data_IF_414282343628
#
_entry.id   IF_414282343628
#
_cell.length_a   1.000
_cell.length_b   1.000
_cell.length_c   1.000
_cell.angle_alpha   90.00
_cell.angle_beta   90.00
_cell.angle_gamma   90.00
#
_symmetry.space_group_name_H-M   'P 1'
#
loop_
_entity.id
_entity.type
_entity.pdbx_description
1 polymer ?
#
# COMPACT_ATOMS: atom_id res chain seq x y z
N UNK A 1 -1.15 45.73 38.43
CA UNK A 1 -1.15 45.04 36.84
C UNK A 1 -2.39 45.08 36.68
N UNK A 2 -2.76 46.07 35.76
CA UNK A 2 -3.62 46.22 35.42
C UNK A 2 -4.62 45.25 34.18
N UNK A 3 -5.84 45.51 34.46
CA UNK A 3 -6.95 44.22 33.97
C UNK A 3 -6.78 43.69 32.87
N UNK A 4 -6.55 45.37 31.85
CA UNK A 4 -6.46 45.17 30.17
C UNK A 4 -5.23 44.50 30.04
N UNK A 5 -3.95 44.52 30.89
CA UNK A 5 -2.81 43.94 29.93
C UNK A 5 -3.27 42.71 30.36
N UNK A 6 -3.76 41.77 31.30
CA UNK A 6 -4.26 40.57 31.53
C UNK A 6 -5.15 39.85 30.20
N UNK A 7 -5.90 40.60 30.19
CA UNK A 7 -7.00 40.42 29.19
C UNK A 7 -6.22 40.20 27.55
N UNK A 8 -5.89 41.00 27.38
CA UNK A 8 -4.70 41.56 26.17
C UNK A 8 -3.67 39.87 26.39
N UNK A 9 -2.82 39.70 27.40
CA UNK A 9 -2.14 38.65 27.92
C UNK A 9 -2.66 37.04 27.38
N UNK A 10 -4.42 37.07 27.77
CA UNK A 10 -5.35 35.93 27.47
C UNK A 10 -5.66 35.69 26.43
N UNK A 11 -6.17 36.98 25.64
CA UNK A 11 -6.47 36.98 24.30
C UNK A 11 -5.47 36.55 23.32
N UNK A 12 -4.21 36.70 23.52
CA UNK A 12 -2.84 36.86 22.84
C UNK A 12 -2.36 35.11 22.97
N UNK A 13 -2.62 34.74 24.20
CA UNK A 13 -2.01 33.13 24.66
C UNK A 13 -3.25 32.02 23.82
N UNK A 14 -4.59 32.69 23.95
CA UNK A 14 -5.50 31.97 23.24
C UNK A 14 -5.79 31.84 21.85
N UNK A 15 -5.06 33.05 20.94
CA UNK A 15 -4.69 33.27 19.91
C UNK A 15 -3.98 32.05 19.10
N UNK A 16 -2.74 31.76 20.08
CA UNK A 16 -1.36 31.19 19.51
C UNK A 16 -1.90 29.78 20.13
N UNK A 17 -2.82 29.14 20.78
CA UNK A 17 -3.10 27.89 21.22
C UNK A 17 -4.23 27.71 20.61
N UNK A 18 -5.15 28.63 20.07
CA UNK A 18 -5.98 27.95 18.42
C UNK A 18 -5.14 27.79 17.37
N UNK A 19 -4.16 28.45 16.80
CA UNK A 19 -3.03 28.66 15.63
C UNK A 19 -2.25 26.87 15.67
N UNK A 20 -1.83 27.10 16.72
CA UNK A 20 -1.29 25.51 17.36
C UNK A 20 -1.90 24.38 17.12
N UNK A 21 -3.16 24.45 18.00
CA UNK A 21 -4.58 23.43 17.78
C UNK A 21 -5.15 23.03 15.88
N UNK A 22 -5.28 23.75 15.97
CA UNK A 22 -5.53 23.75 14.18
C UNK A 22 -4.78 23.42 13.17
N UNK A 23 -3.34 23.94 13.62
CA UNK A 23 -2.03 23.15 12.64
C UNK A 23 -2.27 21.85 13.19
N UNK A 24 -1.91 21.21 14.29
CA UNK A 24 -2.26 20.25 14.90
C UNK A 24 -3.19 19.16 14.15
N UNK A 25 -4.32 19.45 13.92
CA UNK A 25 -5.51 18.91 13.75
C UNK A 25 -5.43 18.97 12.14
N UNK A 26 -4.67 19.97 11.19
CA UNK A 26 -4.73 19.84 9.83
C UNK A 26 -4.17 18.79 9.18
N UNK A 27 -3.11 19.05 9.61
CA UNK A 27 -2.02 17.89 9.97
C UNK A 27 -2.26 16.60 9.90
N UNK A 28 -3.30 15.77 11.24
CA UNK A 28 -3.97 15.07 11.43
C UNK A 28 -4.78 14.28 10.13
N UNK A 29 -5.59 15.59 10.23
CA UNK A 29 -6.79 15.41 8.81
C UNK A 29 -5.86 15.01 6.98
N UNK A 30 -4.93 15.56 7.27
CA UNK A 30 -4.22 15.17 6.10
C UNK A 30 -3.89 13.47 5.90
N UNK A 31 -2.89 13.74 6.96
CA UNK A 31 -2.65 11.91 7.12
C UNK A 31 -3.53 10.97 7.33
N UNK A 32 -4.55 11.48 8.06
CA UNK A 32 -5.69 10.54 7.71
C UNK A 32 -6.49 9.87 6.54
N UNK A 33 -6.94 11.41 5.61
CA UNK A 33 -7.41 11.53 4.47
C UNK A 33 -6.51 10.57 2.95
N UNK A 34 -5.17 10.82 3.53
CA UNK A 34 -3.91 10.05 2.60
C UNK A 34 -3.81 8.44 3.33
N UNK A 35 -4.23 7.92 3.85
CA UNK A 35 -4.35 6.67 4.84
C UNK A 35 -5.90 5.98 4.33
N UNK A 36 -6.41 6.85 4.14
CA UNK A 36 -7.83 6.55 3.48
C UNK A 36 -8.20 5.82 1.85
N UNK A 37 -7.22 6.79 1.50
CA UNK A 37 -6.91 6.78 0.65
C UNK A 37 -5.88 5.30 -0.56
N UNK A 38 -4.88 5.42 0.31
CA UNK A 38 -4.16 4.13 0.72
C UNK A 38 -5.15 2.87 0.96
N UNK A 39 -5.60 2.72 2.16
CA UNK A 39 -6.84 1.98 1.78
C UNK A 39 -7.69 1.48 0.94
N UNK A 40 -8.29 2.39 0.55
CA UNK A 40 -9.65 2.03 -0.39
C UNK A 40 -9.20 1.81 -1.66
N UNK A 41 -8.05 2.45 -2.03
CA UNK A 41 -7.89 2.30 -3.72
C UNK A 41 -7.25 1.21 -3.71
N UNK A 42 -5.86 0.67 -2.76
CA UNK A 42 -4.76 -0.13 -2.88
C UNK A 42 -4.77 -1.28 -1.73
N UNK A 43 -4.98 -1.11 -0.95
CA UNK A 43 -4.83 -2.35 0.12
C UNK A 43 -5.51 -3.11 0.67
N UNK A 44 -7.01 -2.58 0.54
CA UNK A 44 -8.39 -3.48 0.49
C UNK A 44 -8.33 -3.92 -0.81
N UNK A 45 -8.15 -3.35 -1.80
CA UNK A 45 -8.61 -4.30 -2.60
C UNK A 45 -7.40 -5.08 -3.04
N UNK A 46 -6.53 -5.60 -3.03
CA UNK A 46 -5.36 -6.12 -2.72
C UNK A 46 -5.20 -7.11 -1.88
N UNK A 47 -5.48 -7.05 -0.48
CA UNK A 47 -5.82 -8.36 0.82
C UNK A 47 -7.40 -8.96 -0.10
N UNK A 48 -8.18 -8.34 -0.49
CA UNK A 48 -9.63 -9.18 -1.25
C UNK A 48 -8.83 -10.17 -2.05
N UNK A 49 -8.46 -9.47 -3.14
CA UNK A 49 -7.62 -10.10 -4.05
C UNK A 49 -6.66 -11.32 -3.35
N UNK A 50 -6.05 -11.06 -2.80
CA UNK A 50 -5.34 -12.37 -2.12
C UNK A 50 -5.64 -13.44 -1.35
N UNK A 51 -7.08 -12.98 -0.54
CA UNK A 51 -7.35 -14.22 0.01
C UNK A 51 -8.28 -14.56 -1.07
N UNK A 52 -9.06 -14.47 -2.14
CA UNK A 52 -9.97 -14.75 -3.14
C UNK A 52 -8.98 -15.75 -3.63
N UNK A 53 -7.63 -15.49 -4.11
CA UNK A 53 -6.60 -16.73 -4.76
C UNK A 53 -6.33 -17.83 -4.25
N UNK A 54 -6.41 -17.27 -2.55
CA UNK A 54 -5.98 -18.08 -2.06
C UNK A 54 -4.51 -19.09 -2.11
N UNK A 55 -4.03 -17.55 -2.36
CA UNK A 55 -2.20 -17.44 -2.35
C UNK A 55 -1.52 -18.23 -1.23
N UNK A 56 -1.70 -18.67 0.27
CA UNK A 56 -1.10 -19.26 1.44
C UNK A 56 -1.18 -21.08 0.39
N UNK A 57 -1.99 -21.15 -0.37
CA UNK A 57 -1.85 -21.98 -0.94
C UNK A 57 -2.17 -22.54 -2.73
N UNK A 58 -1.87 -21.05 -3.44
CA UNK A 58 -1.43 -21.35 -4.84
C UNK A 58 -0.35 -20.23 -5.19
N UNK A 59 -0.29 -20.29 -6.31
CA UNK A 59 0.62 -19.21 -7.00
C UNK A 59 0.45 -18.22 -8.07
N UNK A 60 0.79 -17.27 -8.12
CA UNK A 60 0.67 -16.41 -9.24
C UNK A 60 0.55 -16.72 -10.31
N UNK A 61 1.52 -17.86 -10.37
CA UNK A 61 2.22 -18.19 -12.16
C UNK A 61 1.08 -18.98 -12.76
N UNK A 62 0.59 -19.51 -11.67
CA UNK A 62 -0.49 -20.65 -11.87
C UNK A 62 -1.87 -20.35 -11.94
N UNK A 63 -2.10 -19.26 -11.60
CA UNK A 63 -3.53 -18.51 -12.23
C UNK A 63 -3.85 -18.44 -14.07
N UNK A 64 -4.79 -18.03 -14.27
CA UNK A 64 -5.13 -17.23 -15.63
C UNK A 64 -4.14 -16.24 -15.48
N UNK A 65 -3.80 -16.11 -17.30
CA UNK A 65 -3.55 -14.78 -17.66
C UNK A 65 -4.25 -13.46 -17.05
N UNK A 66 -5.86 -13.58 -17.26
CA UNK A 66 -6.88 -12.61 -16.47
C UNK A 66 -6.34 -12.19 -15.51
N UNK A 67 -6.29 -13.64 -14.21
CA UNK A 67 -6.26 -13.02 -12.94
C UNK A 67 -4.86 -12.23 -12.59
N UNK A 68 -4.18 -12.67 -13.08
CA UNK A 68 -1.97 -12.43 -12.90
C UNK A 68 -2.53 -11.06 -13.29
N UNK A 69 -3.30 -10.42 -14.63
CA UNK A 69 -3.30 -9.03 -14.77
C UNK A 69 -3.93 -7.98 -14.19
N UNK A 70 -5.07 -8.62 -13.35
CA UNK A 70 -5.59 -7.83 -12.35
C UNK A 70 -4.97 -7.55 -11.32
N UNK A 71 -4.35 -8.64 -10.72
CA UNK A 71 -2.67 -8.12 -9.82
C UNK A 71 -2.00 -7.00 -10.19
N UNK A 72 -1.78 -7.38 -11.59
CA UNK A 72 -0.47 -6.29 -12.06
C UNK A 72 -1.07 -5.09 -12.54
N UNK A 73 -2.41 -4.79 -13.08
CA UNK A 73 -3.12 -3.48 -12.82
C UNK A 73 -3.09 -2.90 -11.54
N UNK A 74 -3.57 -3.68 -10.64
CA UNK A 74 -3.89 -3.39 -9.47
C UNK A 74 -2.67 -2.20 -8.63
N UNK A 75 -1.24 -2.80 -8.91
CA UNK A 75 -0.30 -2.63 -8.24
C UNK A 75 0.42 -1.59 -8.87
N UNK A 76 0.57 -1.68 -10.51
CA UNK A 76 1.05 -0.46 -11.12
C UNK A 76 0.33 1.03 -10.99
N UNK A 77 -1.18 0.63 -11.12
CA UNK A 77 -2.04 1.97 -10.89
C UNK A 77 -2.03 2.86 -9.86
N UNK A 78 -1.45 2.05 -8.57
CA UNK A 78 -1.69 2.16 -6.81
C UNK A 78 0.04 2.15 -6.65
N UNK A 79 1.30 2.47 -7.38
CA UNK A 79 2.53 1.91 -6.36
C UNK A 79 2.67 3.46 -5.80
N UNK A 80 2.36 4.58 -5.99
CA UNK A 80 2.35 6.06 -5.54
C UNK A 80 1.75 6.11 -3.94
N UNK A 81 0.80 4.53 -4.13
CA UNK A 81 0.16 4.64 -2.25
C UNK A 81 0.44 3.77 -1.27
N UNK A 82 1.48 3.09 -2.02
CA UNK A 82 2.61 1.27 -1.17
C UNK A 82 3.61 2.28 -0.30
N UNK A 83 3.77 2.00 0.62
CA UNK A 83 4.98 2.21 1.49
C UNK A 83 6.40 2.30 0.47
N UNK A 84 7.70 2.80 0.48
CA UNK A 84 8.59 3.59 -0.15
C UNK A 84 9.23 1.15 0.04
N UNK A 85 8.95 0.20 0.85
CA UNK A 85 9.90 -0.48 0.68
C UNK A 85 8.98 -1.56 -0.64
N UNK A 86 7.89 -1.37 -0.88
CA UNK A 86 6.98 -2.35 -2.07
C UNK A 86 7.04 -1.55 -3.17
N UNK A 87 7.03 0.25 -2.77
CA UNK A 87 7.34 0.54 -4.29
C UNK A 87 8.63 0.20 -5.07
N UNK A 88 9.75 -0.04 -4.27
CA UNK A 88 11.30 -0.30 -4.42
C UNK A 88 11.24 -1.33 -5.38
N UNK A 89 10.38 -2.23 -4.62
CA UNK A 89 10.20 -3.83 -5.12
C UNK A 89 9.73 -4.02 -6.07
N UNK A 90 8.72 -2.99 -7.29
CA UNK A 90 7.90 -3.28 -7.96
C UNK A 90 8.20 -3.75 -9.68
N UNK A 91 9.83 -2.65 -9.61
CA UNK A 91 10.67 -2.99 -10.87
C UNK A 91 10.57 -4.49 -11.23
N UNK A 92 11.22 -5.37 -9.93
CA UNK A 92 11.23 -6.84 -9.90
C UNK A 92 10.14 -7.10 -10.48
N UNK A 93 8.90 -6.88 -9.87
CA UNK A 93 7.54 -7.65 -10.00
C UNK A 93 7.39 -7.57 -11.60
N UNK A 94 7.83 -6.42 -11.85
CA UNK A 94 7.16 -5.62 -13.34
C UNK A 94 7.95 -6.65 -14.38
N UNK A 95 9.32 -6.91 -13.97
CA UNK A 95 10.54 -7.76 -14.76
C UNK A 95 10.10 -9.10 -14.99
N UNK A 96 9.64 -9.63 -13.97
CA UNK A 96 9.15 -11.40 -13.60
C UNK A 96 8.20 -11.27 -14.35
N UNK A 97 7.18 -10.37 -14.52
CA UNK A 97 5.96 -10.79 -14.53
C UNK A 97 6.44 -10.60 -16.17
N UNK A 98 6.91 -9.45 -17.21
CA UNK A 98 7.20 -9.80 -18.68
C UNK A 98 7.94 -11.11 -18.82
N UNK A 99 8.73 -11.91 -18.12
CA UNK A 99 9.70 -12.65 -18.03
C UNK A 99 9.09 -14.01 -18.60
N UNK A 100 7.55 -14.13 -18.12
CA UNK A 100 6.82 -14.77 -17.98
C UNK A 100 5.88 -15.04 -19.20
N UNK A 101 5.53 -13.59 -19.53
CA UNK A 101 4.89 -13.22 -20.62
C UNK A 101 5.37 -13.40 -22.02
N UNK A 102 6.84 -13.48 -22.46
CA UNK A 102 7.92 -13.92 -23.03
C UNK A 102 7.89 -14.83 -22.82
N UNK A 103 7.86 -15.91 -22.29
CA UNK A 103 8.13 -17.60 -22.06
C UNK A 103 6.86 -18.04 -22.38
N UNK A 104 5.75 -17.66 -22.41
CA UNK A 104 4.29 -18.07 -23.03
C UNK A 104 4.11 -17.76 -24.01
N UNK A 105 4.80 -16.82 -24.46
CA UNK A 105 4.64 -16.33 -26.06
C UNK A 105 6.18 -16.91 -27.00
N UNK A 106 6.46 -18.13 -26.49
CA UNK A 106 7.98 -19.28 -26.83
C UNK A 106 9.15 -18.44 -27.30
N UNK A 107 9.04 -17.60 -26.34
CA UNK A 107 10.22 -16.76 -26.81
C UNK A 107 11.52 -17.98 -26.30
N UNK A 108 12.27 -18.34 -27.01
CA UNK A 108 13.27 -19.32 -26.61
C UNK A 108 14.30 -18.59 -25.54
N UNK A 109 14.33 -17.46 -25.36
CA UNK A 109 15.47 -16.96 -24.42
C UNK A 109 14.79 -17.25 -22.87
N UNK A 110 13.60 -17.45 -22.67
CA UNK A 110 12.74 -17.21 -21.44
C UNK A 110 12.60 -18.72 -21.24
N UNK A 111 12.64 -19.59 -20.28
CA UNK A 111 11.84 -20.96 -19.90
C UNK A 111 10.92 -20.33 -19.06
N UNK A 112 10.01 -21.25 -19.14
CA UNK A 112 8.58 -21.12 -18.46
C UNK A 112 8.71 -21.41 -17.39
N UNK A 113 9.54 -22.45 -17.12
CA UNK A 113 9.08 -23.22 -15.33
C UNK A 113 9.93 -22.22 -14.97
N UNK A 114 11.12 -21.31 -15.29
CA UNK A 114 12.69 -20.72 -14.62
C UNK A 114 11.39 -19.03 -13.97
N UNK A 115 10.74 -18.68 -15.03
CA UNK A 115 10.17 -17.52 -15.41
C UNK A 115 9.07 -17.23 -14.49
N UNK A 116 7.94 -19.01 -14.52
CA UNK A 116 6.63 -18.96 -13.38
C UNK A 116 7.49 -18.51 -12.25
N UNK A 117 8.70 -19.65 -11.85
CA UNK A 117 8.84 -19.92 -10.39
C UNK A 117 9.93 -18.39 -10.16
N UNK A 118 10.31 -17.73 -10.84
CA UNK A 118 10.74 -16.12 -10.28
C UNK A 118 9.95 -14.90 -10.22
N UNK A 119 8.48 -15.14 -10.93
CA UNK A 119 7.39 -14.47 -10.80
C UNK A 119 6.41 -14.71 -9.28
N UNK A 120 6.82 -15.69 -9.34
CA UNK A 120 6.16 -16.23 -7.84
C UNK A 120 6.83 -15.72 -6.29
N UNK A 121 8.23 -16.17 -6.44
CA UNK A 121 9.05 -15.58 -5.72
C UNK A 121 8.65 -14.25 -5.55
N UNK A 122 9.16 -13.39 -6.21
CA UNK A 122 8.97 -11.90 -5.78
C UNK A 122 7.40 -11.42 -5.70
N UNK A 123 6.48 -11.71 -6.19
CA UNK A 123 5.34 -11.68 -5.85
C UNK A 123 4.50 -12.27 -4.21
N UNK A 124 5.45 -13.16 -3.89
CA UNK A 124 5.21 -13.86 -2.99
C UNK A 124 6.36 -12.70 -1.42
N UNK A 125 7.30 -12.27 -2.41
CA UNK A 125 7.82 -11.42 -1.17
C UNK A 125 7.19 -9.92 -1.09
N UNK A 126 6.48 -9.71 -2.27
CA UNK A 126 5.60 -8.18 -2.36
C UNK A 126 4.60 -8.21 -1.57
N UNK A 127 4.06 -9.29 -1.49
CA UNK A 127 3.17 -9.74 -1.04
C UNK A 127 3.02 -9.47 0.83
N UNK A 128 4.12 -10.16 0.91
CA UNK A 128 4.37 -10.20 2.25
C UNK A 128 4.49 -8.82 2.81
N UNK A 129 5.35 -7.24 1.72
CA UNK A 129 5.41 -6.54 2.52
C UNK A 129 4.40 -5.50 2.43
N UNK A 130 3.67 -5.55 1.43
CA UNK A 130 2.15 -5.26 1.55
C UNK A 130 1.18 -5.22 2.70
N UNK A 131 1.30 -7.07 2.90
CA UNK A 131 0.73 -7.35 4.10
C UNK A 131 1.52 -6.31 5.49
N UNK A 132 2.29 -6.38 5.55
CA UNK A 132 2.83 -5.96 6.30
C UNK A 132 2.55 -4.37 6.95
N UNK A 133 2.41 -3.97 5.54
CA UNK A 133 2.01 -2.46 5.29
C UNK A 133 0.93 -2.38 6.03
N UNK A 134 0.03 -3.06 5.14
CA UNK A 134 -1.79 -3.12 4.82
C UNK A 134 -2.11 -3.00 7.24
N UNK A 135 -1.49 -3.46 7.27
CA UNK A 135 -1.33 -4.05 9.06
C UNK A 135 -1.05 -3.25 10.00
N UNK A 136 0.06 -2.43 9.44
CA UNK A 136 0.81 -0.92 9.91
C UNK A 136 -0.17 0.17 9.41
N UNK A 137 -0.91 0.50 8.25
CA UNK A 137 -2.11 1.63 8.65
C UNK A 137 -2.91 1.37 9.14
N UNK A 138 -3.94 -0.07 9.28
CA UNK A 138 -4.89 -0.49 9.65
C UNK A 138 -4.97 0.17 11.06
N UNK A 139 -3.57 -0.52 11.49
CA UNK A 139 -3.01 0.22 13.25
C UNK A 139 -3.51 1.62 13.54
N UNK A 140 -3.03 2.17 12.20
CA UNK A 140 -2.65 3.46 12.17
C UNK A 140 -4.04 4.45 12.45
N UNK A 141 -4.96 3.60 11.63
CA UNK A 141 -6.48 4.18 11.67
C UNK A 141 -7.39 3.05 12.97
N UNK A 142 -7.22 2.56 13.74
CA UNK A 142 -7.85 2.13 14.49
C UNK A 142 -8.58 1.05 14.69
N UNK A 143 -8.63 0.21 13.05
CA UNK A 143 -9.25 -0.58 12.27
C UNK A 143 -8.64 -1.70 12.98
N UNK A 144 -9.93 -3.05 12.50
CA UNK A 144 -9.65 -4.40 12.80
C UNK A 144 -8.37 -4.79 12.18
N UNK A 145 -7.59 -5.21 12.59
CA UNK A 145 -6.39 -6.14 12.12
C UNK A 145 -6.52 -7.77 11.79
N UNK A 146 -6.80 -7.83 10.66
CA UNK A 146 -6.22 -9.39 10.08
C UNK A 146 -5.14 -10.06 11.03
N UNK A 147 -5.72 -11.45 11.07
CA UNK A 147 -4.60 -12.57 11.77
C UNK A 147 -3.53 -13.25 11.10
N UNK A 148 -3.70 -12.86 9.56
CA UNK A 148 -3.39 -13.75 8.36
C UNK A 148 -1.74 -13.28 8.24
#
# INVERSE_FOLDING_TARGET
MDSTIIVAAISVIGSFTLVYLNSVKETSNRKYEIRKEQLSKFYIPFYQRYCAGLFPQNQLSAMSSEARARFFNLITQNIYLMEPLSQAMYSDFYSAYLDLLEAENNNPEYSLEESSRKLDTIFNKLSRQILIEYKGILKKCHLPVPLI
#
